data_IF_709670208068
#
_entry.id   IF_709670208068
#
_cell.length_a   1.000
_cell.length_b   1.000
_cell.length_c   1.000
_cell.angle_alpha   90.00
_cell.angle_beta   90.00
_cell.angle_gamma   90.00
#
_symmetry.space_group_name_H-M   'P 1'
#
loop_
_entity.id
_entity.type
_entity.pdbx_description
1 polymer ?
#
# COMPACT_ATOMS: atom_id res chain seq x y z
N UNK A 1 -11.42 -4.92 -10.61
CA UNK A 1 -10.54 -5.43 -11.73
C UNK A 1 -9.73 -4.73 -11.38
N UNK A 2 -8.25 -5.41 -11.03
CA UNK A 2 -7.14 -4.31 -10.61
C UNK A 2 -6.02 -3.90 -11.97
N UNK A 3 -6.48 -2.61 -12.08
CA UNK A 3 -5.54 -2.06 -13.13
C UNK A 3 -4.05 -2.20 -12.94
N UNK A 4 -3.44 -2.89 -13.32
CA UNK A 4 -1.72 -2.96 -13.03
C UNK A 4 -1.27 -1.59 -13.80
N UNK A 5 -1.97 -0.93 -14.64
CA UNK A 5 -1.29 0.16 -15.91
C UNK A 5 -1.86 1.38 -14.91
N UNK A 6 -2.70 1.37 -14.27
CA UNK A 6 -3.65 2.70 -13.29
C UNK A 6 -2.31 2.95 -12.70
N UNK A 7 -1.62 2.36 -12.19
CA UNK A 7 -0.43 2.59 -11.10
C UNK A 7 0.71 2.89 -12.24
N UNK A 8 0.93 2.86 -13.50
CA UNK A 8 2.02 3.21 -14.21
C UNK A 8 1.49 4.54 -15.53
N UNK A 9 -0.11 5.12 -15.47
CA UNK A 9 -0.70 6.29 -15.56
C UNK A 9 -2.27 6.29 -15.07
N UNK A 10 -2.31 7.76 -14.92
CA UNK A 10 -3.31 8.33 -14.15
C UNK A 10 -5.09 7.28 -14.92
N UNK A 11 -5.99 8.20 -13.70
CA UNK A 11 -7.30 8.25 -13.87
C UNK A 11 -8.67 7.06 -13.34
N UNK A 12 -9.29 7.75 -12.48
CA UNK A 12 -10.50 7.54 -12.57
C UNK A 12 -12.04 7.03 -12.33
N UNK A 13 -12.71 6.24 -11.25
CA UNK A 13 -13.33 6.43 -10.98
C UNK A 13 -14.79 4.88 -11.04
N UNK A 14 -15.63 4.46 -10.33
CA UNK A 14 -16.85 3.91 -9.68
C UNK A 14 -16.90 2.48 -9.75
N UNK A 15 -17.17 2.44 -8.42
CA UNK A 15 -18.35 1.81 -7.82
C UNK A 15 -19.08 0.57 -8.42
N UNK A 16 -19.13 -0.77 -7.56
CA UNK A 16 -20.26 -1.71 -7.74
C UNK A 16 -19.79 -2.77 -6.12
N UNK A 17 -20.35 -3.15 -5.58
CA UNK A 17 -20.49 -3.55 -3.79
C UNK A 17 -21.19 -5.18 -3.77
N UNK A 18 -20.65 -5.91 -3.14
CA UNK A 18 -21.40 -7.09 -1.73
C UNK A 18 -20.90 -8.08 -1.74
N UNK A 19 -20.83 -8.18 -0.27
CA UNK A 19 -21.36 -9.26 0.30
C UNK A 19 -19.70 -10.29 0.65
N UNK A 20 -20.05 -10.46 2.19
CA UNK A 20 -18.44 -11.27 3.18
C UNK A 20 -19.38 -13.09 3.21
N UNK A 21 -18.27 -13.70 3.44
CA UNK A 21 -18.63 -15.14 3.75
C UNK A 21 -17.41 -15.06 4.49
N UNK A 22 -17.92 -15.50 6.22
CA UNK A 22 -16.31 -16.19 7.04
C UNK A 22 -17.08 -17.36 7.24
N UNK A 23 -15.69 -18.25 6.90
CA UNK A 23 -15.41 -19.60 7.25
C UNK A 23 -14.46 -19.85 7.62
N UNK A 24 -14.07 -19.62 9.34
CA UNK A 24 -13.01 -20.69 9.31
C UNK A 24 -12.66 -22.15 9.28
N UNK A 25 -11.71 -22.71 8.73
CA UNK A 25 -10.84 -23.59 8.87
C UNK A 25 -9.62 -23.77 9.63
N UNK A 26 -9.46 -25.01 10.66
CA UNK A 26 -8.48 -25.22 11.54
C UNK A 26 -6.66 -25.14 10.76
N UNK A 27 -6.84 -24.82 9.69
CA UNK A 27 -5.57 -25.02 8.53
C UNK A 27 -4.45 -24.33 9.39
N UNK A 28 -3.23 -24.68 9.31
CA UNK A 28 -2.18 -23.60 10.00
C UNK A 28 -1.93 -22.97 8.92
N UNK A 29 -1.94 -21.51 9.19
CA UNK A 29 -1.36 -20.55 8.40
C UNK A 29 -0.23 -20.69 7.56
N UNK A 30 -0.54 -20.73 6.28
CA UNK A 30 0.68 -20.80 4.66
C UNK A 30 1.00 -19.61 5.21
N UNK A 31 2.36 -19.98 5.05
CA UNK A 31 3.90 -18.66 4.57
C UNK A 31 4.07 -18.55 3.06
N UNK A 32 3.21 -17.23 2.77
CA UNK A 32 2.87 -16.80 1.36
C UNK A 32 3.99 -15.61 1.40
N UNK A 33 4.28 -15.43 0.38
CA UNK A 33 5.34 -14.43 -0.64
C UNK A 33 4.66 -14.19 -1.28
N UNK A 34 4.53 -12.53 -1.89
CA UNK A 34 3.56 -12.23 -3.49
C UNK A 34 5.25 -11.95 -3.92
N UNK A 35 4.75 -11.88 -5.40
CA UNK A 35 5.86 -11.05 -6.20
C UNK A 35 4.58 -9.92 -6.68
N UNK A 36 5.40 -8.87 -7.02
CA UNK A 36 4.43 -7.84 -7.96
C UNK A 36 3.58 -7.94 -9.04
N UNK A 37 2.18 -7.63 -9.25
CA UNK A 37 1.52 -7.40 -9.84
C UNK A 37 0.78 -9.16 -10.04
N UNK A 38 0.37 -9.71 -8.62
CA UNK A 38 -0.13 -10.94 -8.55
C UNK A 38 -0.96 -10.21 -6.90
N UNK A 39 -2.22 -9.95 -7.30
CA UNK A 39 -3.25 -9.78 -5.93
C UNK A 39 -4.34 -10.57 -5.59
N UNK A 40 -3.68 -10.95 -4.01
CA UNK A 40 -4.64 -11.57 -2.91
C UNK A 40 -5.80 -10.44 -2.91
N UNK A 41 -6.69 -10.91 -2.01
CA UNK A 41 -7.92 -10.42 -1.84
C UNK A 41 -7.93 -11.33 0.07
N UNK A 42 -8.48 -10.73 0.81
CA UNK A 42 -8.58 -11.26 2.37
C UNK A 42 -8.52 -10.66 3.57
N UNK A 43 -9.21 -11.25 5.15
CA UNK A 43 -9.35 -10.46 6.13
C UNK A 43 -8.15 -10.04 6.86
N UNK A 44 -8.07 -8.85 7.37
CA UNK A 44 -7.02 -8.25 8.09
C UNK A 44 -7.12 -8.50 9.82
N UNK A 45 -6.10 -9.91 10.06
CA UNK A 45 -6.57 -10.04 11.44
C UNK A 45 -5.35 -10.00 12.25
N UNK A 46 -4.18 -9.76 12.02
CA UNK A 46 -2.93 -9.39 12.84
C UNK A 46 -1.95 -9.00 12.18
N UNK A 47 -1.21 -7.88 12.66
CA UNK A 47 -0.26 -7.03 12.07
C UNK A 47 1.28 -7.35 13.66
N UNK A 48 2.25 -7.90 13.37
CA UNK A 48 2.77 -8.14 14.46
C UNK A 48 4.54 -7.70 14.09
N UNK A 49 5.49 -7.42 14.96
CA UNK A 49 6.83 -7.35 14.79
C UNK A 49 7.28 -8.77 15.33
N UNK A 50 8.46 -9.21 14.71
CA UNK A 50 9.25 -9.88 15.25
C UNK A 50 10.71 -9.86 14.98
N UNK A 51 12.10 -10.25 15.43
CA UNK A 51 13.13 -9.68 16.06
C UNK A 51 14.03 -10.90 16.50
N UNK A 52 14.71 -11.53 15.33
CA UNK A 52 15.49 -12.55 15.10
C UNK A 52 17.14 -11.85 14.85
N UNK A 53 18.00 -12.98 15.19
CA UNK A 53 19.46 -12.78 14.25
C UNK A 53 19.42 -12.56 12.92
N UNK A 54 18.08 -12.43 12.16
CA UNK A 54 18.80 -11.95 11.01
C UNK A 54 17.99 -11.12 10.66
N UNK A 55 17.87 -10.11 11.60
CA UNK A 55 16.94 -8.59 11.43
C UNK A 55 15.32 -8.78 12.17
N UNK A 56 14.45 -7.98 11.94
CA UNK A 56 13.55 -7.38 12.70
C UNK A 56 12.99 -7.68 11.27
N UNK A 57 11.14 -8.21 11.65
CA UNK A 57 10.18 -8.49 10.71
C UNK A 57 9.03 -8.03 10.81
N UNK A 58 8.10 -7.53 9.96
CA UNK A 58 7.17 -7.08 9.96
C UNK A 58 6.26 -8.89 9.16
N UNK A 59 5.62 -9.04 10.29
CA UNK A 59 4.59 -10.15 9.92
C UNK A 59 3.12 -9.52 9.61
N UNK A 60 2.62 -10.62 8.82
CA UNK A 60 1.17 -9.85 8.15
C UNK A 60 0.02 -10.81 8.49
N UNK A 61 -0.54 -11.29 9.01
CA UNK A 61 -1.83 -12.38 9.32
C UNK A 61 -2.33 -11.79 8.48
N UNK A 62 -3.74 -12.64 7.43
CA UNK A 62 -5.22 -12.53 7.24
C UNK A 62 -5.47 -14.05 6.93
N UNK A 63 -6.83 -13.91 7.11
CA UNK A 63 -7.72 -14.82 6.72
C UNK A 63 -8.77 -14.92 5.54
N UNK A 64 -9.25 -15.80 5.36
CA UNK A 64 -10.10 -15.76 4.08
C UNK A 64 -9.72 -14.96 2.77
N UNK A 65 -8.23 -16.10 2.70
CA UNK A 65 -7.14 -15.43 1.66
C UNK A 65 -7.63 -16.01 0.29
N UNK A 66 -8.10 -14.87 -0.72
CA UNK A 66 -8.44 -15.75 -2.32
C UNK A 66 -7.03 -14.95 -3.25
N UNK A 67 -6.51 -15.87 -4.02
CA UNK A 67 -6.08 -15.60 -5.37
C UNK A 67 -7.22 -14.27 -6.17
N UNK A 68 -6.73 -13.57 -6.31
CA UNK A 68 -7.39 -13.05 -7.22
C UNK A 68 -7.11 -12.62 -9.31
N UNK A 69 -5.65 -12.59 -9.20
CA UNK A 69 -4.79 -12.50 -10.24
C UNK A 69 -3.42 -13.51 -10.06
N UNK A 70 -3.26 -14.24 -11.02
CA UNK A 70 -1.90 -14.82 -11.36
C UNK A 70 -1.51 -16.46 -11.17
N UNK A 71 -0.73 -17.02 -10.39
CA UNK A 71 -0.17 -18.06 -9.96
C UNK A 71 0.32 -18.52 -8.56
N UNK A 72 -0.14 -19.43 -8.31
CA UNK A 72 -0.11 -19.63 -6.70
C UNK A 72 0.78 -21.09 -6.74
N UNK A 73 2.27 -21.22 -5.87
CA UNK A 73 3.39 -22.28 -6.27
C UNK A 73 3.30 -22.33 -5.06
N UNK A 74 3.92 -24.20 -4.58
CA UNK A 74 4.57 -24.50 -3.68
C UNK A 74 5.98 -24.91 -3.47
N UNK A 75 6.88 -24.10 -2.78
CA UNK A 75 8.08 -24.47 -2.60
C UNK A 75 7.97 -25.82 -1.80
N UNK A 76 8.67 -26.89 -2.18
CA UNK A 76 8.19 -28.53 -1.42
C UNK A 76 9.48 -28.80 -0.78
N UNK A 77 10.69 -27.52 -0.75
CA UNK A 77 11.80 -27.50 -0.50
C UNK A 77 11.91 -26.90 1.49
N UNK A 78 11.04 -26.10 1.33
CA UNK A 78 10.96 -24.88 2.21
C UNK A 78 9.43 -25.11 3.31
N UNK A 79 8.27 -25.74 2.03
CA UNK A 79 7.11 -25.72 2.86
C UNK A 79 6.36 -24.52 3.05
N UNK A 80 6.61 -23.17 1.53
CA UNK A 80 6.42 -21.87 1.52
C UNK A 80 5.44 -22.06 0.06
N UNK A 81 4.84 -20.84 0.49
CA UNK A 81 3.88 -20.56 -0.36
C UNK A 81 4.23 -19.52 -0.98
N UNK A 82 4.06 -19.28 -2.62
CA UNK A 82 4.54 -18.35 -3.39
C UNK A 82 3.57 -17.92 -4.65
N UNK A 83 2.94 -16.69 -4.60
CA UNK A 83 2.34 -16.25 -6.10
C UNK A 83 3.31 -15.53 -6.63
N UNK A 84 3.20 -15.82 -7.93
CA UNK A 84 3.87 -14.97 -9.10
C UNK A 84 2.36 -14.49 -10.26
N UNK A 85 3.00 -13.68 -10.88
CA UNK A 85 1.83 -12.76 -11.76
C UNK A 85 2.43 -13.43 -12.96
N UNK A 86 1.37 -13.76 -14.22
CA UNK A 86 1.64 -14.29 -15.17
C UNK A 86 2.42 -13.96 -16.05
N UNK A 87 2.95 -12.57 -15.59
CA UNK A 87 4.06 -11.99 -17.17
C UNK A 87 5.69 -13.10 -16.05
N UNK A 88 5.69 -13.03 -14.60
CA UNK A 88 6.57 -13.64 -14.31
C UNK A 88 6.81 -15.24 -14.63
N UNK A 89 5.66 -15.87 -14.70
CA UNK A 89 5.74 -16.96 -15.43
C UNK A 89 5.38 -17.26 -16.69
N UNK A 90 4.48 -16.84 -17.64
CA UNK A 90 4.69 -17.27 -18.83
C UNK A 90 4.84 -16.13 -20.01
N UNK A 91 5.40 -14.58 -19.19
CA UNK A 91 5.92 -13.76 -19.68
C UNK A 91 4.91 -12.78 -20.51
N UNK A 92 3.54 -12.91 -19.68
CA UNK A 92 2.35 -12.22 -20.76
C UNK A 92 1.57 -11.82 -19.40
N UNK A 93 1.10 -10.52 -19.43
CA UNK A 93 0.65 -9.95 -19.26
C UNK A 93 -0.95 -9.88 -19.16
N UNK A 94 -2.32 -10.32 -18.69
CA UNK A 94 -3.37 -10.66 -19.24
C UNK A 94 -3.95 -9.33 -18.99
N UNK A 95 -3.60 -8.44 -18.96
CA UNK A 95 -4.42 -6.98 -18.48
C UNK A 95 -3.94 -5.80 -19.89
N UNK A 96 -2.75 -6.25 -20.61
CA UNK A 96 -2.20 -5.31 -21.57
C UNK A 96 -3.58 -6.34 -22.91
N UNK A 97 -4.29 -4.88 -23.42
CA UNK A 97 -4.73 -5.49 -24.44
C UNK A 97 -4.41 -5.45 -25.80
N UNK A 98 -3.38 -5.19 -25.84
CA UNK A 98 -2.25 -6.46 -26.86
C UNK A 98 -1.37 -7.42 -26.54
N UNK A 99 -1.71 -8.29 -25.38
CA UNK A 99 -1.27 -9.73 -25.14
C UNK A 99 -2.45 -10.53 -25.85
N UNK A 100 -1.77 -11.81 -26.23
CA UNK A 100 -2.82 -13.01 -26.46
C UNK A 100 -3.09 -13.44 -25.35
N UNK A 101 -4.17 -14.13 -25.51
CA UNK A 101 -5.38 -14.50 -24.13
C UNK A 101 -4.92 -15.56 -23.69
N UNK A 102 -5.02 -15.63 -22.35
CA UNK A 102 -3.97 -16.71 -21.27
C UNK A 102 -5.30 -17.24 -20.53
N UNK A 103 -5.42 -18.58 -20.61
CA UNK A 103 -6.18 -18.99 -19.30
C UNK A 103 -5.26 -20.06 -18.30
N UNK A 104 -5.88 -20.30 -17.33
CA UNK A 104 -5.36 -21.12 -15.97
C UNK A 104 -4.60 -22.23 -16.12
N UNK A 105 -5.07 -22.95 -17.54
CA UNK A 105 -4.10 -23.94 -18.22
C UNK A 105 -3.11 -24.16 -18.36
N UNK A 106 -2.69 -22.58 -19.11
CA UNK A 106 -1.39 -22.16 -19.48
C UNK A 106 -0.63 -21.92 -18.43
N UNK A 107 -0.74 -21.70 -17.47
CA UNK A 107 -0.05 -21.89 -15.75
C UNK A 107 1.54 -22.93 -16.13
N UNK A 108 2.80 -22.73 -15.95
CA UNK A 108 3.74 -24.09 -15.73
C UNK A 108 3.71 -24.70 -14.71
N UNK A 109 3.29 -26.17 -15.23
CA UNK A 109 3.08 -27.04 -13.86
C UNK A 109 4.41 -27.05 -12.96
N UNK A 110 5.40 -26.73 -13.10
CA UNK A 110 6.91 -26.56 -13.00
C UNK A 110 7.45 -24.94 -13.08
N UNK A 111 7.76 -24.58 -12.09
CA UNK A 111 8.24 -23.35 -12.68
C UNK A 111 9.72 -23.27 -11.53
N UNK A 112 10.83 -22.75 -12.47
CA UNK A 112 12.00 -23.00 -12.25
C UNK A 112 12.74 -21.23 -12.07
N UNK A 113 13.03 -21.32 -11.32
CA UNK A 113 13.72 -19.23 -10.74
C UNK A 113 15.07 -19.20 -10.18
N UNK A 114 16.25 -18.55 -10.46
CA UNK A 114 17.11 -18.53 -10.30
C UNK A 114 17.36 -17.21 -9.23
N UNK A 115 18.21 -17.46 -8.06
CA UNK A 115 17.78 -16.31 -7.28
C UNK A 115 19.58 -16.20 -6.74
N UNK A 116 20.23 -14.97 -7.17
CA UNK A 116 21.36 -15.12 -6.58
C UNK A 116 21.98 -16.23 -6.96
N UNK A 117 22.06 -16.91 -7.90
CA UNK A 117 22.96 -18.35 -8.16
C UNK A 117 22.59 -19.19 -7.76
N UNK A 118 21.57 -19.36 -6.79
CA UNK A 118 20.47 -20.53 -6.12
C UNK A 118 19.39 -20.57 -7.21
N UNK A 119 19.07 -22.00 -7.95
CA UNK A 119 17.90 -22.39 -8.19
C UNK A 119 17.22 -22.78 -7.64
N UNK A 120 15.72 -22.68 -7.46
CA UNK A 120 14.31 -22.64 -6.86
C UNK A 120 13.89 -23.14 -7.67
N UNK A 121 13.35 -24.33 -7.25
CA UNK A 121 11.56 -25.22 -8.07
C UNK A 121 10.64 -24.61 -7.38
N UNK A 122 9.61 -24.66 -8.07
CA UNK A 122 8.34 -25.05 -7.38
C UNK A 122 6.94 -25.46 -8.26
N UNK A 123 5.71 -25.95 -7.46
CA UNK A 123 5.05 -26.80 -8.04
C UNK A 123 3.76 -25.79 -8.24
N UNK A 124 3.20 -26.20 -9.36
CA UNK A 124 1.62 -25.12 -9.40
C UNK A 124 0.69 -26.04 -8.64
N UNK A 125 -0.38 -24.79 -7.44
CA UNK A 125 -0.99 -25.63 -7.27
C UNK A 125 -2.45 -24.64 -8.02
N UNK A 126 -2.50 -23.62 -7.95
CA UNK A 126 -3.69 -23.37 -8.70
C UNK A 126 -3.20 -21.81 -9.66
N UNK A 127 -3.96 -21.30 -10.36
CA UNK A 127 -3.93 -19.89 -11.17
C UNK A 127 -4.95 -19.84 -11.79
N UNK A 128 -5.51 -18.69 -11.89
CA UNK A 128 -6.22 -17.06 -12.06
C UNK A 128 -6.41 -16.47 -12.79
N UNK A 129 -6.99 -16.71 -13.77
CA UNK A 129 -7.10 -14.73 -14.52
C UNK A 129 -7.62 -13.93 -14.40
N UNK A 130 -8.07 -13.13 -13.67
CA UNK A 130 -9.15 -12.49 -13.75
C UNK A 130 -9.34 -11.90 -15.27
N UNK A 131 -9.17 -11.21 -16.50
CA UNK A 131 -9.20 -11.17 -17.53
C UNK A 131 -9.89 -11.92 -17.89
N UNK A 132 -10.39 -13.34 -17.52
CA UNK A 132 -11.47 -14.07 -18.22
C UNK A 132 -12.62 -14.12 -17.17
N UNK A 133 -12.85 -13.41 -15.64
CA UNK A 133 -13.95 -13.65 -14.88
C UNK A 133 -13.71 -14.54 -14.42
N UNK A 134 -12.34 -15.31 -13.95
CA UNK A 134 -12.10 -16.82 -13.01
C UNK A 134 -12.57 -16.28 -11.94
N UNK A 135 -13.15 -17.67 -10.97
CA UNK A 135 -13.15 -17.78 -10.03
C UNK A 135 -11.84 -17.40 -8.80
N UNK A 136 -12.29 -16.38 -7.45
CA UNK A 136 -10.82 -16.02 -6.83
C UNK A 136 -10.87 -17.61 -6.67
N UNK A 137 -9.35 -18.01 -6.05
CA UNK A 137 -9.12 -19.69 -5.67
C UNK A 137 -8.65 -19.28 -3.82
N UNK A 138 -9.45 -20.28 -3.26
CA UNK A 138 -8.76 -19.76 -1.84
C UNK A 138 -8.10 -20.57 -1.41
N UNK A 139 -6.81 -19.41 -0.92
CA UNK A 139 -6.06 -19.92 -0.48
C UNK A 139 -5.88 -20.00 0.84
N UNK A 140 -7.37 -19.80 1.95
CA UNK A 140 -7.18 -20.16 3.53
C UNK A 140 -6.63 -18.81 4.44
N UNK A 141 -6.24 -19.51 5.29
CA UNK A 141 -5.26 -18.61 6.13
C UNK A 141 -4.30 -18.31 5.84
N UNK A 142 -3.30 -17.20 5.72
CA UNK A 142 -2.13 -16.94 5.32
C UNK A 142 -1.24 -15.99 6.50
N UNK A 143 0.39 -15.81 6.52
CA UNK A 143 1.29 -15.13 7.00
C UNK A 143 2.30 -14.59 5.97
N UNK A 144 2.19 -13.28 5.66
CA UNK A 144 3.31 -12.74 5.49
C UNK A 144 4.18 -12.58 6.02
N UNK A 145 5.80 -12.35 5.77
CA UNK A 145 6.91 -12.07 5.92
C UNK A 145 7.67 -11.01 5.35
N UNK A 146 7.42 -9.52 6.22
CA UNK A 146 8.27 -8.24 5.10
C UNK A 146 9.77 -7.93 5.92
N UNK A 147 10.43 -7.46 5.72
CA UNK A 147 11.83 -6.94 6.39
C UNK A 147 13.04 -7.01 5.25
N UNK A 148 14.50 -6.83 6.08
CA UNK A 148 15.48 -6.03 5.47
C UNK A 148 16.66 -7.18 5.06
N UNK A 149 17.68 -6.85 4.80
CA UNK A 149 18.77 -7.61 4.64
C UNK A 149 20.07 -6.54 4.99
N UNK A 150 21.33 -7.53 5.09
CA UNK A 150 22.38 -6.91 6.14
C UNK A 150 23.09 -5.33 5.19
N UNK A 151 22.82 -5.96 3.78
CA UNK A 151 23.49 -5.03 2.98
C UNK A 151 22.82 -4.06 2.69
N UNK A 152 21.55 -4.01 2.57
CA UNK A 152 20.20 -2.55 2.44
C UNK A 152 19.56 -2.41 3.14
N UNK A 153 19.78 -2.78 4.23
CA UNK A 153 18.44 -1.95 5.41
C UNK A 153 17.37 -3.12 5.62
N UNK A 154 16.01 -2.64 6.54
CA UNK A 154 14.95 -2.78 5.32
C UNK A 154 13.96 -2.18 4.41
N UNK A 155 13.64 -2.79 3.49
CA UNK A 155 12.91 -2.95 2.21
C UNK A 155 12.22 -1.78 2.45
N UNK A 156 12.01 -1.01 1.31
CA UNK A 156 10.89 -0.24 1.36
C UNK A 156 9.20 -0.81 1.23
N UNK A 157 9.15 -1.30 0.42
CA UNK A 157 8.24 -2.12 1.04
C UNK A 157 7.75 -2.50 2.50
N UNK A 158 8.38 -3.08 3.08
CA UNK A 158 8.69 -3.38 4.28
C UNK A 158 8.41 -1.97 5.45
N UNK A 159 8.71 -1.32 4.88
CA UNK A 159 9.04 0.06 5.45
C UNK A 159 7.66 0.97 5.15
N UNK A 160 7.15 0.89 4.12
CA UNK A 160 5.40 1.50 3.65
C UNK A 160 4.59 0.64 4.26
N UNK A 161 4.50 -0.85 4.18
CA UNK A 161 3.12 -1.72 4.70
C UNK A 161 3.84 -1.19 6.33
N UNK A 162 4.67 -1.07 7.13
CA UNK A 162 4.87 -1.01 8.50
C UNK A 162 3.83 0.62 9.11
N UNK A 163 4.40 1.53 8.01
CA UNK A 163 3.34 2.62 8.22
C UNK A 163 2.03 2.56 8.13
N UNK A 164 1.60 1.61 6.89
CA UNK A 164 0.01 1.87 6.82
C UNK A 164 -0.59 1.04 7.62
N UNK A 165 -0.02 -0.27 8.03
CA UNK A 165 -0.77 -1.17 8.58
C UNK A 165 -0.66 -1.09 10.21
N UNK A 166 0.45 -0.47 11.22
CA UNK A 166 0.37 -0.47 12.17
C UNK A 166 -0.33 0.66 12.73
N UNK A 167 -0.27 0.57 14.43
CA UNK A 167 -1.10 1.97 15.09
C UNK A 167 0.00 2.90 15.20
N UNK A 168 1.30 2.67 14.85
CA UNK A 168 2.49 3.34 14.97
C UNK A 168 2.44 4.48 13.55
N UNK A 169 1.63 4.22 13.03
CA UNK A 169 1.72 4.83 11.48
C UNK A 169 3.18 5.43 11.03
N UNK A 170 3.13 6.50 10.92
CA UNK A 170 4.48 7.21 10.49
C UNK A 170 5.43 6.70 11.16
N UNK A 171 5.55 6.53 12.64
CA UNK A 171 6.66 6.09 13.68
C UNK A 171 6.69 4.69 13.60
N UNK A 172 6.42 3.31 12.62
CA UNK A 172 6.50 2.07 12.50
C UNK A 172 7.94 2.25 12.39
N UNK A 173 8.94 2.77 11.85
CA UNK A 173 9.85 3.01 11.04
C UNK A 173 11.12 3.75 12.12
N UNK A 174 11.73 3.38 12.97
CA UNK A 174 12.47 4.09 13.54
C UNK A 174 13.88 4.00 13.24
N UNK A 175 14.64 3.44 12.42
CA UNK A 175 15.79 3.31 11.64
C UNK A 175 15.72 3.03 10.15
N UNK A 176 16.10 3.68 9.50
CA UNK A 176 15.60 3.00 8.28
C UNK A 176 16.91 2.41 7.16
N UNK A 177 18.08 1.81 8.00
CA UNK A 177 18.89 1.69 7.36
C UNK A 177 19.68 0.44 8.53
N UNK A 178 19.14 0.26 9.95
CA UNK A 178 19.43 -0.62 10.41
C UNK A 178 18.37 -2.15 10.50
N UNK A 179 18.82 -3.25 10.31
CA UNK A 179 17.97 -3.92 9.83
C UNK A 179 17.22 -4.50 11.12
N UNK A 180 18.36 -4.65 12.59
CA UNK A 180 18.03 -4.95 13.72
C UNK A 180 16.79 -4.44 14.67
N UNK A 181 16.66 -2.61 14.62
CA UNK A 181 16.47 -1.31 14.77
C UNK A 181 15.13 -0.92 14.35
N UNK A 182 14.63 -1.09 12.80
CA UNK A 182 14.01 -0.55 12.05
C UNK A 182 12.51 -0.56 12.31
N UNK A 183 12.28 -1.52 13.20
CA UNK A 183 10.50 -1.73 13.44
C UNK A 183 10.59 -1.13 15.14
N UNK A 184 9.35 -0.04 15.31
CA UNK A 184 9.37 0.24 16.32
C UNK A 184 8.14 -0.21 17.32
N UNK A 185 8.15 -1.56 17.19
CA UNK A 185 7.42 -2.93 17.89
C UNK A 185 8.01 -4.09 17.04
N UNK A 186 8.32 -5.01 18.48
CA UNK A 186 8.88 -6.39 17.49
C UNK A 186 8.36 -7.51 18.89
N UNK A 187 7.75 -6.63 19.92
CA UNK A 187 7.01 -7.71 21.22
C UNK A 187 6.35 -9.11 20.40
N UNK A 188 5.82 -9.40 19.08
CA UNK A 188 4.72 -10.22 18.76
C UNK A 188 3.24 -9.79 19.36
N UNK A 189 2.88 -8.83 19.83
CA UNK A 189 1.63 -8.61 20.14
C UNK A 189 1.07 -8.06 19.03
N UNK A 190 -0.29 -7.72 18.70
CA UNK A 190 -0.87 -6.97 17.77
C UNK A 190 -0.92 -5.98 17.86
N UNK A 191 -0.36 -5.32 16.35
CA UNK A 191 -0.01 -3.75 16.46
C UNK A 191 -1.03 -3.29 14.96
N UNK A 192 -2.09 -3.79 14.34
CA UNK A 192 -2.58 -3.76 13.71
C UNK A 192 -3.38 -2.42 13.74
N UNK A 193 -3.64 -1.47 12.88
CA UNK A 193 -4.75 0.00 13.00
C UNK A 193 -6.00 -0.98 13.88
N UNK A 194 -7.10 -0.30 14.24
CA UNK A 194 -8.45 -1.02 14.67
C UNK A 194 -9.57 -0.81 13.67
N UNK A 195 -8.86 0.11 12.80
CA UNK A 195 -9.59 0.51 11.78
C UNK A 195 -9.31 -0.73 10.74
N UNK A 196 -8.34 -1.17 10.08
CA UNK A 196 -8.06 -2.86 9.43
C UNK A 196 -8.62 -3.78 10.11
N UNK A 197 -8.76 -4.14 11.15
CA UNK A 197 -8.80 -5.12 11.76
C UNK A 197 -10.43 -6.33 11.72
N UNK A 198 -10.72 -7.22 11.02
CA UNK A 198 -11.39 -8.12 10.54
C UNK A 198 -11.95 -7.23 9.19
N UNK A 199 -10.86 -6.27 8.59
CA UNK A 199 -12.05 -5.81 6.99
C UNK A 199 -11.19 -6.50 6.00
N UNK A 200 -11.72 -6.74 4.76
CA UNK A 200 -11.57 -7.52 3.96
C UNK A 200 -10.68 -6.17 2.97
N UNK A 201 -9.44 -6.60 2.90
CA UNK A 201 -8.57 -6.01 2.01
C UNK A 201 -8.14 -6.67 0.72
N UNK A 202 -7.60 -5.92 -0.83
CA UNK A 202 -7.04 -6.36 -1.35
C UNK A 202 -5.63 -5.81 -1.24
N UNK A 203 -4.73 -6.61 -2.12
CA UNK A 203 -3.06 -6.56 -1.47
C UNK A 203 -2.02 -7.13 -2.91
N UNK A 204 -1.07 -5.87 -3.21
CA UNK A 204 -0.48 -6.36 -4.03
C UNK A 204 0.62 -5.45 -4.22
N UNK A 205 1.76 -6.06 -4.72
CA UNK A 205 3.02 -4.82 -5.01
C UNK A 205 3.43 -4.77 -6.17
N UNK A 206 3.64 -3.65 -6.87
CA UNK A 206 3.86 -2.94 -8.25
C UNK A 206 5.58 -2.56 -8.07
N UNK A 207 6.48 -2.53 -9.36
CA UNK A 207 7.51 -2.01 -9.13
C UNK A 207 7.71 -0.59 -9.48
N UNK A 208 8.02 0.33 -8.93
CA UNK A 208 9.02 1.63 -8.67
C UNK A 208 10.13 2.09 -9.41
N UNK A 209 10.53 2.93 -10.25
CA UNK A 209 11.76 3.58 -10.11
C UNK A 209 11.99 4.23 -9.33
N UNK A 210 13.42 3.55 -8.52
CA UNK A 210 14.33 4.64 -7.75
C UNK A 210 15.09 5.92 -8.40
N UNK A 211 14.93 7.25 -7.74
CA UNK A 211 15.23 8.35 -7.93
C UNK A 211 16.55 8.21 -7.89
N UNK A 212 17.22 7.21 -6.80
CA UNK A 212 18.70 7.43 -6.04
C UNK A 212 19.20 5.83 -6.70
N UNK A 213 18.81 5.20 -7.45
CA UNK A 213 19.62 4.09 -8.00
C UNK A 213 18.53 3.41 -9.40
N UNK A 214 19.87 3.13 -10.28
CA UNK A 214 19.12 2.24 -11.51
C UNK A 214 18.66 1.12 -11.43
N UNK A 215 17.83 0.66 -10.16
CA UNK A 215 17.31 -0.46 -9.50
C UNK A 215 15.37 -0.13 -9.32
N UNK A 216 14.68 -0.91 -9.90
CA UNK A 216 13.01 -0.67 -9.11
C UNK A 216 13.06 -0.88 -8.07
N UNK A 217 12.25 -0.60 -7.61
CA UNK A 217 11.68 -1.18 -5.60
C UNK A 217 10.59 -1.81 -5.84
N UNK A 218 10.21 -2.31 -5.20
CA UNK A 218 8.95 -2.97 -4.74
C UNK A 218 8.05 -1.81 -3.79
N UNK A 219 6.72 -1.46 -4.64
CA UNK A 219 6.19 -0.82 -3.97
C UNK A 219 4.49 -1.36 -3.53
N UNK A 220 4.28 -1.63 -2.07
CA UNK A 220 2.99 -2.05 -2.07
C UNK A 220 1.59 -1.44 -1.55
N UNK A 221 0.52 -2.01 -2.15
CA UNK A 221 -1.05 -1.47 -2.28
C UNK A 221 -1.75 -1.99 -1.75
N UNK A 222 -2.04 -1.30 -0.71
CA UNK A 222 -3.75 -2.39 0.14
C UNK A 222 -4.65 -1.14 -0.40
N UNK A 223 -5.82 -2.06 -0.32
CA UNK A 223 -7.43 -1.75 -0.93
C UNK A 223 -8.31 -2.06 -0.26
N UNK A 224 -8.85 -1.32 0.19
CA UNK A 224 -10.06 -1.76 0.81
C UNK A 224 -11.24 -2.13 -0.36
N UNK A 225 -11.46 -3.79 -0.55
CA UNK A 225 -12.47 -4.27 -1.13
C UNK A 225 -13.94 -3.87 -1.29
N UNK A 226 -14.28 -3.46 0.01
CA UNK A 226 -15.35 -2.99 -0.17
C UNK A 226 -15.80 -1.62 -0.98
N UNK A 227 -14.64 -0.74 -0.43
CA UNK A 227 -14.90 0.78 -1.35
C UNK A 227 -14.27 1.14 -2.48
N UNK A 228 -13.27 -0.02 -2.98
CA UNK A 228 -11.82 0.53 -3.53
C UNK A 228 -10.64 1.42 -3.74
N UNK A 229 -10.94 1.72 -2.08
CA UNK A 229 -9.84 3.03 -2.28
C UNK A 229 -8.78 2.35 -1.44
N UNK A 230 -7.92 3.49 -1.46
CA UNK A 230 -6.42 2.78 -1.24
C UNK A 230 -6.30 3.12 0.57
N UNK A 231 -5.61 2.27 0.85
CA UNK A 231 -5.02 2.32 2.70
C UNK A 231 -4.34 2.60 2.84
N UNK A 232 -4.34 4.36 3.10
CA UNK A 232 -2.73 4.79 3.33
C UNK A 232 -2.67 5.24 5.19
N UNK A 233 -1.90 5.99 5.49
CA UNK A 233 -1.27 6.01 6.61
C UNK A 233 -1.89 6.88 8.01
N UNK A 234 -2.71 6.28 8.59
CA UNK A 234 -2.89 7.17 10.16
C UNK A 234 -2.57 8.10 10.44
N UNK A 235 -3.16 9.62 10.22
CA UNK A 235 -2.46 10.14 10.88
C UNK A 235 -2.72 10.84 12.30
N UNK A 236 -1.88 10.53 13.06
CA UNK A 236 -1.65 10.51 14.78
C UNK A 236 -1.99 12.19 15.60
N UNK A 237 -2.63 12.55 14.72
CA UNK A 237 -3.67 13.71 15.40
C UNK A 237 -4.82 13.16 16.43
N UNK A 238 -4.55 14.26 17.68
CA UNK A 238 -5.40 13.66 18.62
C UNK A 238 -7.00 14.43 18.10
N UNK A 239 -8.15 13.32 18.37
CA UNK A 239 -9.25 13.38 17.84
C UNK A 239 -9.70 13.88 16.36
N UNK A 240 -9.92 13.29 15.33
CA UNK A 240 -10.49 13.02 14.99
C UNK A 240 -10.36 11.86 13.67
N UNK A 241 -11.42 11.21 13.02
CA UNK A 241 -11.58 10.23 12.37
C UNK A 241 -10.53 10.11 11.12
N UNK A 242 -9.67 8.68 10.93
CA UNK A 242 -8.90 8.60 9.87
C UNK A 242 -10.24 8.96 8.76
N UNK A 243 -9.83 9.53 7.18
CA UNK A 243 -10.58 9.90 6.53
C UNK A 243 -11.82 8.56 5.74
N UNK A 244 -12.53 8.33 6.06
CA UNK A 244 -13.60 7.36 5.86
C UNK A 244 -15.21 7.76 6.53
N UNK A 245 -15.53 9.13 6.02
CA UNK A 245 -16.79 9.67 6.58
C UNK A 245 -17.70 9.81 5.32
N UNK A 246 -17.97 9.31 4.68
CA UNK A 246 -18.89 8.87 3.67
C UNK A 246 -20.28 9.00 4.60
N UNK A 247 -20.39 9.93 5.26
CA UNK A 247 -21.81 10.01 6.57
C UNK A 247 -22.81 11.16 6.31
N UNK A 248 -23.80 11.17 5.19
CA UNK A 248 -24.24 11.86 4.97
C UNK A 248 -25.72 12.19 6.33
N UNK A 249 -25.66 13.46 6.93
CA UNK A 249 -26.47 13.27 7.85
C UNK A 249 -27.31 15.07 7.99
N UNK A 250 -28.77 15.46 7.78
CA UNK A 250 -29.39 16.77 6.99
C UNK A 250 -28.88 18.15 8.11
N UNK A 251 -28.89 18.97 6.83
CA UNK A 251 -28.82 20.11 7.60
C UNK A 251 -30.12 20.63 8.09
N UNK A 252 -29.78 21.39 9.54
CA UNK A 252 -30.89 22.09 9.94
C UNK A 252 -30.74 23.71 9.83
N UNK A 253 -31.00 24.56 8.82
CA UNK A 253 -30.93 25.92 9.31
C UNK A 253 -30.83 26.58 10.35
N UNK A 254 -29.96 27.51 10.24
CA UNK A 254 -29.86 28.65 11.26
C UNK A 254 -29.25 30.02 11.04
N UNK A 255 -29.74 31.07 10.80
CA UNK A 255 -29.36 32.25 9.97
C UNK A 255 -28.58 33.17 11.18
N UNK A 256 -27.31 33.28 10.68
CA UNK A 256 -26.80 34.93 11.26
C UNK A 256 -25.58 35.10 10.87
N UNK A 257 -25.38 36.21 10.21
CA UNK A 257 -24.44 37.00 9.55
C UNK A 257 -23.55 37.54 10.59
N UNK A 258 -22.71 38.49 10.16
CA UNK A 258 -21.45 38.66 10.99
C UNK A 258 -21.11 40.21 11.76
N UNK A 259 -20.37 40.32 12.82
CA UNK A 259 -19.58 41.42 13.07
C UNK A 259 -18.19 41.43 13.46
N UNK A 260 -18.00 41.98 12.24
CA UNK A 260 -16.19 42.45 12.40
C UNK A 260 -15.75 42.95 13.52
N UNK A 261 -14.60 42.45 14.06
CA UNK A 261 -13.89 43.43 14.94
C UNK A 261 -12.28 43.06 14.49
N UNK A 262 -11.97 43.94 14.37
CA UNK A 262 -10.30 43.67 14.39
C UNK A 262 -9.60 44.38 15.52
N UNK A 263 -8.69 44.00 15.88
CA UNK A 263 -7.57 44.37 16.94
C UNK A 263 -6.27 43.08 16.93
N UNK A 264 -4.98 44.02 16.70
CA UNK A 264 -3.94 42.99 17.09
C UNK A 264 -3.36 42.32 17.62
N UNK A 265 -3.04 41.18 17.38
CA UNK A 265 -2.32 40.01 18.39
C UNK A 265 -1.14 40.12 16.90
N UNK A 266 0.23 39.30 17.47
CA UNK A 266 1.09 39.27 17.05
C UNK A 266 1.00 37.79 16.03
N UNK A 267 1.68 38.31 14.69
CA UNK A 267 1.22 37.79 13.53
C UNK A 267 1.28 35.82 14.01
N UNK A 268 0.15 35.05 14.52
CA UNK A 268 0.27 33.58 14.30
C UNK A 268 1.58 33.06 13.05
N UNK A 269 2.26 32.24 13.42
CA UNK A 269 2.77 31.21 12.82
C UNK A 269 1.70 30.93 11.34
N UNK A 270 1.74 31.42 10.84
CA UNK A 270 0.82 30.73 9.28
C UNK A 270 0.71 29.18 9.28
N UNK A 271 -0.15 28.81 10.39
CA UNK A 271 -0.59 27.12 10.35
C UNK A 271 -0.92 26.33 9.05
N UNK A 272 0.27 25.43 8.66
CA UNK A 272 0.52 25.17 6.99
C UNK A 272 -1.08 24.16 7.04
N UNK A 273 -1.77 24.27 6.18
CA UNK A 273 -2.73 23.49 5.69
C UNK A 273 -2.29 22.16 5.73
N UNK A 274 -3.33 21.03 6.34
CA UNK A 274 -2.55 19.49 6.56
C UNK A 274 -2.15 18.82 5.25
N UNK A 275 -2.86 19.36 3.82
CA UNK A 275 -2.62 18.95 2.48
C UNK A 275 -1.25 19.36 2.57
N UNK A 276 -0.89 20.61 2.84
CA UNK A 276 0.51 21.13 2.00
C UNK A 276 1.08 20.54 3.19
N UNK A 277 1.43 20.06 4.01
CA UNK A 277 1.94 19.48 5.03
C UNK A 277 2.66 18.18 4.90
N UNK A 278 1.59 17.69 4.62
CA UNK A 278 1.35 15.89 3.91
C UNK A 278 2.09 15.96 3.04
N UNK A 279 1.91 17.04 1.38
CA UNK A 279 2.72 17.40 0.71
C UNK A 279 4.62 17.47 1.14
N UNK A 280 4.77 18.45 1.68
CA UNK A 280 6.15 19.04 2.23
C UNK A 280 6.98 17.88 2.76
N UNK A 281 6.21 17.27 3.61
CA UNK A 281 6.70 16.10 4.17
C UNK A 281 6.69 14.92 3.65
N UNK A 282 6.32 14.21 2.63
CA UNK A 282 6.35 13.78 1.93
C UNK A 282 7.52 13.88 0.64
N UNK A 283 7.69 14.96 0.30
CA UNK A 283 8.91 15.72 -1.05
C UNK A 283 10.41 15.40 -0.01
N UNK A 284 10.20 15.67 1.51
CA UNK A 284 11.16 15.98 2.45
C UNK A 284 11.69 14.48 2.71
N UNK A 285 10.97 13.56 2.98
CA UNK A 285 10.90 12.34 3.43
C UNK A 285 11.73 11.41 1.95
N UNK A 286 11.03 11.68 0.94
CA UNK A 286 11.59 10.98 -0.32
C UNK A 286 12.52 11.45 -0.89
N UNK A 287 13.38 12.42 -0.12
CA UNK A 287 14.89 13.40 0.03
C UNK A 287 14.73 14.31 -1.28
N UNK A 288 13.59 14.94 -1.48
CA UNK A 288 13.42 15.65 -3.20
C UNK A 288 14.51 16.83 -2.98
N UNK A 289 15.76 17.05 -3.96
CA UNK A 289 16.96 18.11 -3.91
C UNK A 289 16.38 19.00 -5.10
N UNK A 290 14.86 18.94 -5.85
CA UNK A 290 15.11 19.31 -7.07
C UNK A 290 13.42 20.54 -6.86
N UNK A 291 14.10 21.56 -6.61
CA UNK A 291 12.59 22.61 -7.17
C UNK A 291 11.89 22.42 -7.58
N UNK A 292 12.35 22.06 -9.03
CA UNK A 292 11.56 21.83 -10.50
C UNK A 292 10.52 20.34 -10.44
N UNK A 293 11.14 19.16 -9.53
CA UNK A 293 10.35 18.07 -9.22
C UNK A 293 9.15 18.32 -8.27
N UNK A 294 9.29 19.23 -6.76
CA UNK A 294 8.85 19.38 -6.06
C UNK A 294 7.13 20.05 -6.94
N UNK A 295 7.50 21.04 -7.27
CA UNK A 295 6.89 21.62 -8.49
C UNK A 295 6.01 20.73 -9.03
N UNK A 296 6.52 19.95 -9.89
CA UNK A 296 5.59 19.30 -11.33
C UNK A 296 5.20 18.47 -10.02
N UNK A 297 5.20 17.53 -9.01
CA UNK A 297 4.43 16.68 -8.41
C UNK A 297 3.34 17.45 -7.57
N UNK A 298 3.52 18.63 -7.05
CA UNK A 298 2.62 19.51 -6.26
C UNK A 298 1.28 19.95 -7.55
N UNK A 299 1.73 20.67 -9.14
CA UNK A 299 0.88 20.74 -9.78
C UNK A 299 0.11 19.27 -10.39
N UNK A 300 0.62 18.38 -10.06
CA UNK A 300 0.10 16.66 -11.04
C UNK A 300 -1.24 16.02 -9.30
N UNK A 301 -0.97 16.84 -8.00
CA UNK A 301 -1.18 16.48 -7.14
C UNK A 301 -2.59 17.27 -6.84
N UNK A 302 -2.30 18.62 -7.27
CA UNK A 302 -3.60 19.69 -7.87
C UNK A 302 -4.29 19.78 -8.64
N UNK A 303 -4.09 19.03 -9.58
CA UNK A 303 -5.15 18.86 -10.93
C UNK A 303 -5.40 17.60 -10.53
N UNK A 304 -5.03 16.47 -9.65
CA UNK A 304 -5.61 15.16 -8.95
C UNK A 304 -7.55 15.47 -8.76
N UNK A 305 -8.35 15.33 -9.11
CA UNK A 305 -9.66 15.24 -8.68
C UNK A 305 -10.09 14.47 -7.73
N UNK A 306 -9.66 14.42 -6.35
CA UNK A 306 -10.12 13.80 -5.76
C UNK A 306 -9.14 14.00 -4.44
N UNK A 307 -8.04 15.07 -4.66
CA UNK A 307 -6.68 14.83 -3.86
C UNK A 307 -7.32 16.24 -2.80
N UNK A 308 -7.19 16.11 -0.92
CA UNK A 308 -7.21 17.04 -0.69
C UNK A 308 -6.38 18.34 -0.68
N UNK A 309 -5.47 17.91 -1.70
CA UNK A 309 -4.68 19.60 -1.93
C UNK A 309 -5.29 20.40 -2.60
N UNK A 310 -5.71 21.00 -2.89
CA UNK A 310 -6.72 21.81 -4.22
C UNK A 310 -5.86 23.11 -4.31
N UNK A 311 -6.35 23.24 -6.03
CA UNK A 311 -5.50 24.74 -6.59
C UNK A 311 -5.87 26.13 -5.59
N UNK A 312 -6.71 25.91 -4.51
CA UNK A 312 -7.00 27.42 -3.53
C UNK A 312 -6.87 26.78 -2.53
N UNK A 313 -6.44 25.73 -2.14
CA UNK A 313 -5.88 25.53 -0.48
C UNK A 313 -3.94 26.36 -0.76
N UNK A 314 -3.32 25.64 -2.33
CA UNK A 314 -2.35 25.96 -2.73
C UNK A 314 -1.73 27.72 -2.55
N UNK A 315 -2.89 28.24 -3.62
CA UNK A 315 -3.47 29.66 -3.38
C UNK A 315 -3.20 30.36 -2.08
N UNK A 316 -3.94 29.99 -1.64
CA UNK A 316 -4.35 30.69 0.00
C UNK A 316 -3.11 30.50 0.74
N UNK A 317 -2.39 29.46 0.17
CA UNK A 317 -0.92 29.53 1.18
C UNK A 317 0.18 29.95 0.33
N UNK A 318 -0.10 30.84 -0.22
CA UNK A 318 1.07 32.40 -1.21
C UNK A 318 1.07 31.08 -2.36
N UNK A 319 0.79 30.51 -2.80
CA UNK A 319 0.96 29.97 -4.31
C UNK A 319 2.29 28.66 -4.47
N UNK A 320 2.04 28.16 -5.73
CA UNK A 320 3.45 26.95 -5.70
C UNK A 320 4.38 27.18 -5.40
N UNK A 321 4.97 28.31 -5.62
CA UNK A 321 6.15 28.71 -5.31
C UNK A 321 6.69 28.50 -3.55
N UNK A 322 5.63 29.13 -2.95
CA UNK A 322 5.30 29.16 -1.24
C UNK A 322 5.33 27.60 -1.20
N UNK A 323 4.96 26.80 -1.21
CA UNK A 323 4.92 25.84 -1.07
C UNK A 323 5.59 24.63 -1.21
N UNK A 324 6.61 24.86 -2.58
CA UNK A 324 7.50 23.86 -2.86
C UNK A 324 8.98 24.99 -1.76
N UNK A 325 8.94 26.18 -1.80
CA UNK A 325 9.85 26.86 -0.78
C UNK A 325 10.24 26.09 0.59
N UNK A 326 8.76 25.80 1.02
CA UNK A 326 8.81 25.00 2.05
C UNK A 326 9.23 23.51 2.23
N UNK A 327 9.25 22.84 1.26
CA UNK A 327 10.10 21.45 1.06
C UNK A 327 11.01 21.17 1.73
N UNK A 328 12.07 22.79 1.07
CA UNK A 328 13.69 22.82 0.74
C UNK A 328 14.13 24.15 2.28
N UNK A 329 13.46 24.41 3.07
CA UNK A 329 13.71 24.86 4.35
C UNK A 329 14.01 24.14 5.39
#
# INVERSE_FOLDING_TARGET
MYDYNSYEQDSGNNNSGSDSGNGGSSEPDKNLTITPYAPIEGEMTRVFGNANKWGQSLGIAMEAVELVDGCLYHDPEKGKFKVFSWRDVVGIDPNDPEAPEVSADDANQFLVKNYGGTEKRYELVEAVVMANDDEPADLGNVIMWYGGSDRFGPKSASKTLAKILTTHGRDAVVDDSDIHNWLADTSGDNILRGDLQGRRVGFFEVKKQSNQSDRKYHHPIVKDVETGADVTVANNTASEQGTLDGGNAPAEEGDAEPEAVADGGPAQAEEVPAAIEDFISTCQTLGYDDEEKAAALLGDLVEDAGNDLTENLVEDFGGEEAVVARVFE
#
